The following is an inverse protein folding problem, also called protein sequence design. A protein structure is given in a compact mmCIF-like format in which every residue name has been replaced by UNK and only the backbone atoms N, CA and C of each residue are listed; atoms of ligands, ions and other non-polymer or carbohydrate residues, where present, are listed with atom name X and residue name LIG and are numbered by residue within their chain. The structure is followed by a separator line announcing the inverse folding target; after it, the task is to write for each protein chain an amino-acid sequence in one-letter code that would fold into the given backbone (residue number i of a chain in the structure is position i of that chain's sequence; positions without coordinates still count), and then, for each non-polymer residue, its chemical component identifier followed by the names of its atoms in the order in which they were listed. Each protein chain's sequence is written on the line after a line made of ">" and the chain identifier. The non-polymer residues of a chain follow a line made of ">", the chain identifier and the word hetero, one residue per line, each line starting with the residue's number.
data_IF_952777206389
#
_entry.id   IF_952777206389
#
_cell.length_a   1.000
_cell.length_b   1.000
_cell.length_c   1.000
_cell.angle_alpha   90.00
_cell.angle_beta   90.00
_cell.angle_gamma   90.00
#
_symmetry.space_group_name_H-M   'P 1'
#
loop_
_entity.id
_entity.type
_entity.pdbx_description
1 polymer ?
#
# COMPACT_ATOMS: atom_id res chain seq x y z
N UNK A 1 15.27 11.72 26.64
CA UNK A 1 14.88 11.31 25.65
C UNK A 1 15.15 12.19 24.26
N UNK A 2 15.20 11.74 23.01
CA UNK A 2 15.40 12.86 21.57
C UNK A 2 13.95 12.98 21.48
N UNK A 3 14.02 14.46 21.20
CA UNK A 3 12.49 14.98 20.37
C UNK A 3 12.65 14.73 19.19
N UNK A 4 11.59 14.01 18.66
CA UNK A 4 11.83 12.89 17.70
C UNK A 4 10.44 13.60 16.77
N UNK A 5 10.43 13.50 15.31
CA UNK A 5 9.69 13.70 14.68
C UNK A 5 8.89 12.65 14.08
N UNK A 6 7.37 12.04 14.81
CA UNK A 6 7.82 10.82 14.05
C UNK A 6 6.21 11.05 12.88
N UNK A 7 6.53 10.38 12.48
CA UNK A 7 5.24 10.07 10.60
C UNK A 7 4.78 8.28 10.81
N UNK A 8 3.24 8.93 10.64
CA UNK A 8 2.72 7.62 11.27
C UNK A 8 1.46 7.25 10.07
N UNK A 9 1.69 6.07 9.65
CA UNK A 9 0.17 5.61 8.13
C UNK A 9 -0.66 5.46 8.98
N UNK A 10 -1.82 6.77 9.03
CA UNK A 10 -3.30 6.29 9.38
C UNK A 10 -3.39 7.02 10.60
N UNK A 11 -4.82 7.17 10.84
CA UNK A 11 -5.21 7.65 12.15
C UNK A 11 -5.47 6.91 13.82
N UNK A 12 -5.15 5.93 13.19
CA UNK A 12 -5.64 4.42 14.00
C UNK A 12 -4.41 3.90 14.99
N UNK A 13 -3.41 4.32 14.10
CA UNK A 13 -1.67 4.10 14.96
C UNK A 13 -1.36 4.99 15.75
N UNK A 14 -1.80 6.74 14.92
CA UNK A 14 -1.56 7.42 15.50
C UNK A 14 -1.98 7.75 17.04
N UNK A 15 -3.33 7.48 17.58
CA UNK A 15 -4.15 7.83 18.43
C UNK A 15 -3.50 6.73 19.47
N UNK A 16 -3.09 5.80 19.06
CA UNK A 16 -2.10 4.28 20.42
C UNK A 16 -0.87 5.44 20.38
N UNK A 17 -0.54 6.28 19.61
CA UNK A 17 1.11 6.74 19.72
C UNK A 17 0.60 7.72 21.25
N UNK A 18 -0.37 8.51 20.76
CA UNK A 18 -0.45 9.36 21.55
C UNK A 18 -0.27 9.21 23.09
N UNK A 19 -0.66 7.88 23.32
CA UNK A 19 -1.11 7.07 24.69
C UNK A 19 0.89 6.66 25.15
N UNK A 20 1.40 6.52 24.37
CA UNK A 20 3.05 6.13 24.21
C UNK A 20 3.67 7.68 25.71
N UNK A 21 3.26 8.78 25.16
CA UNK A 21 3.57 10.37 25.10
C UNK A 21 5.39 10.16 24.72
N UNK A 22 5.53 9.38 24.03
CA UNK A 22 6.69 9.74 23.22
C UNK A 22 7.02 11.07 22.93
N UNK A 23 8.35 11.70 23.01
CA UNK A 23 8.75 13.14 22.85
C UNK A 23 8.88 13.65 21.79
N UNK A 24 8.52 14.39 21.39
CA UNK A 24 7.99 15.10 20.08
C UNK A 24 6.95 15.32 19.37
N UNK A 25 6.86 15.44 18.12
CA UNK A 25 5.63 15.27 17.46
C UNK A 25 5.46 14.33 16.23
N UNK A 26 4.03 14.09 16.46
CA UNK A 26 3.49 13.30 15.29
C UNK A 26 2.61 13.61 14.45
N UNK A 27 3.23 13.45 12.99
CA UNK A 27 2.85 14.09 11.74
C UNK A 27 2.01 12.46 11.27
N UNK A 28 0.88 12.87 11.04
CA UNK A 28 -0.29 11.70 10.15
C UNK A 28 0.03 11.70 8.77
N UNK A 29 0.41 10.89 8.17
CA UNK A 29 0.46 10.82 6.72
C UNK A 29 -0.64 10.04 6.15
N UNK A 30 -1.96 10.52 5.85
CA UNK A 30 -3.07 10.11 4.93
C UNK A 30 -3.41 9.71 3.62
N UNK A 31 -2.33 8.92 3.04
CA UNK A 31 -2.22 8.68 1.61
C UNK A 31 -2.60 7.24 1.20
N UNK A 32 -3.38 7.23 0.05
CA UNK A 32 -3.53 5.84 -0.74
C UNK A 32 -2.72 5.84 -2.15
N UNK A 33 -1.27 5.86 -1.85
CA UNK A 33 -0.32 5.68 -2.65
C UNK A 33 -0.45 4.56 -3.61
N UNK A 34 -0.57 3.42 -2.94
CA UNK A 34 -0.82 2.49 -3.59
C UNK A 34 -1.75 2.33 -4.92
N UNK A 35 -2.66 3.28 -5.19
CA UNK A 35 -3.42 3.60 -6.06
C UNK A 35 -3.59 4.71 -6.55
N UNK A 36 -3.75 4.56 -7.78
CA UNK A 36 -4.25 5.94 -8.54
C UNK A 36 -2.60 6.59 -9.11
N UNK A 37 -2.82 7.61 -9.95
CA UNK A 37 -1.77 8.49 -10.62
C UNK A 37 -0.88 9.05 -9.63
N UNK A 38 0.21 9.17 -9.33
CA UNK A 38 1.42 9.84 -9.02
C UNK A 38 2.84 10.50 -9.56
N UNK A 39 3.01 11.30 -8.78
CA UNK A 39 4.94 11.89 -9.71
C UNK A 39 5.26 11.93 -8.46
N UNK A 40 6.86 11.80 -8.90
CA UNK A 40 8.16 11.49 -7.57
C UNK A 40 8.42 12.70 -7.27
N UNK A 41 8.18 14.17 -7.44
CA UNK A 41 7.88 15.24 -6.42
C UNK A 41 6.90 15.79 -5.27
N UNK A 42 6.69 15.49 -4.39
CA UNK A 42 5.61 15.78 -3.12
C UNK A 42 5.50 17.14 -3.50
N UNK A 43 4.92 17.98 -4.50
CA UNK A 43 4.67 19.60 -5.02
C UNK A 43 3.18 19.92 -5.26
N UNK A 44 3.17 21.07 -5.44
CA UNK A 44 1.73 21.56 -6.04
C UNK A 44 0.86 20.52 -7.37
N UNK A 45 1.35 20.45 -8.14
CA UNK A 45 1.22 19.16 -9.41
C UNK A 45 0.71 17.68 -8.73
N UNK A 46 1.38 17.29 -7.85
CA UNK A 46 1.64 15.87 -7.18
C UNK A 46 0.04 16.34 -6.26
N UNK A 47 -0.39 17.64 -5.54
CA UNK A 47 -0.98 17.44 -4.62
C UNK A 47 -2.43 17.80 -5.58
N UNK A 48 -2.45 18.45 -6.70
CA UNK A 48 -3.34 18.99 -7.76
C UNK A 48 -3.83 17.12 -8.34
N UNK A 49 -3.19 16.57 -8.86
CA UNK A 49 -3.27 15.07 -9.34
C UNK A 49 -4.03 14.43 -8.43
N UNK A 50 -3.89 14.18 -7.25
CA UNK A 50 -3.81 13.20 -5.82
C UNK A 50 -5.43 13.18 -5.51
N UNK A 51 -5.74 15.20 -5.47
CA UNK A 51 -7.21 15.42 -5.39
C UNK A 51 -7.87 15.42 -6.39
N UNK A 52 -7.63 15.17 -7.28
CA UNK A 52 -8.86 14.72 -8.46
C UNK A 52 -8.83 13.11 -8.53
N UNK A 53 -8.21 12.43 -8.43
CA UNK A 53 -8.40 11.00 -8.28
C UNK A 53 -8.66 10.72 -7.12
N UNK A 54 -8.38 11.13 -5.94
CA UNK A 54 -9.24 10.76 -4.62
C UNK A 54 -10.96 11.32 -4.24
N UNK A 55 -10.81 12.80 -4.79
CA UNK A 55 -12.20 12.82 -5.43
C UNK A 55 -13.88 12.20 -6.35
N UNK A 56 -12.56 11.91 -7.29
CA UNK A 56 -13.36 11.05 -8.30
C UNK A 56 -13.41 9.69 -8.05
N UNK A 57 -12.57 9.03 -7.09
CA UNK A 57 -12.40 7.32 -7.17
C UNK A 57 -13.02 7.23 -5.29
N UNK A 58 -12.56 7.77 -4.84
CA UNK A 58 -13.33 7.77 -3.38
C UNK A 58 -14.11 8.99 -2.63
N UNK A 59 -14.80 9.61 -3.29
CA UNK A 59 -15.21 11.05 -3.01
C UNK A 59 -14.57 11.81 -1.89
N UNK A 60 -13.30 11.88 -1.94
CA UNK A 60 -12.92 12.33 -0.63
C UNK A 60 -12.67 14.26 -1.59
N UNK A 61 -12.98 14.99 -0.30
CA UNK A 61 -13.03 16.37 -0.66
C UNK A 61 -11.68 17.34 -1.30
N UNK A 62 -11.50 17.96 -2.09
CA UNK A 62 -10.53 18.94 -1.58
C UNK A 62 -9.73 19.58 -0.74
N UNK A 63 -10.93 20.48 0.00
CA UNK A 63 -11.15 20.81 1.28
C UNK A 63 -10.20 19.69 2.53
N UNK A 64 -10.94 18.19 2.42
CA UNK A 64 -10.92 17.42 3.31
C UNK A 64 -9.15 17.01 3.09
N UNK A 65 -8.80 16.63 1.88
CA UNK A 65 -7.29 16.40 1.32
C UNK A 65 -6.33 17.49 1.88
N UNK A 66 -6.37 19.21 1.75
CA UNK A 66 -5.87 20.12 2.07
C UNK A 66 -5.39 20.06 3.83
N UNK A 67 -6.90 19.60 4.51
CA UNK A 67 -6.81 19.79 5.61
C UNK A 67 -5.95 18.75 6.20
N UNK A 68 -6.48 17.56 5.71
CA UNK A 68 -5.95 16.26 6.53
C UNK A 68 -4.35 15.39 5.83
N UNK A 69 -3.97 16.40 4.52
CA UNK A 69 -2.72 15.65 4.12
C UNK A 69 -2.03 16.73 4.15
N UNK A 70 -2.40 17.64 3.21
CA UNK A 70 -1.37 19.16 2.32
C UNK A 70 -0.91 19.50 3.68
N UNK A 71 -2.22 19.66 5.00
CA UNK A 71 -1.52 20.43 6.59
C UNK A 71 -0.41 19.90 7.25
N UNK A 72 -0.51 18.43 6.86
CA UNK A 72 0.24 17.24 7.87
C UNK A 72 1.55 17.34 7.32
N UNK A 73 1.81 17.42 5.68
CA UNK A 73 3.13 16.98 4.54
C UNK A 73 3.63 18.57 4.87
N UNK A 74 2.79 19.91 5.22
CA UNK A 74 3.85 21.02 5.74
C UNK A 74 4.59 21.15 6.40
N UNK A 75 3.90 20.20 7.65
CA UNK A 75 4.62 20.28 9.08
C UNK A 75 5.78 19.74 8.76
N UNK A 76 6.25 18.97 7.73
CA UNK A 76 7.45 18.47 7.61
C UNK A 76 8.27 18.99 7.10
N UNK A 77 8.10 20.40 6.94
CA UNK A 77 9.38 21.24 6.47
C UNK A 77 10.09 21.71 7.61
N UNK A 78 9.55 21.43 8.74
CA UNK A 78 9.94 22.20 10.42
C UNK A 78 10.99 20.79 11.13
N UNK A 79 11.14 19.63 9.93
CA UNK A 79 11.78 18.74 10.34
C UNK A 79 13.47 19.08 11.29
N UNK A 80 14.16 20.05 10.63
CA UNK A 80 15.34 20.14 11.23
C UNK A 80 15.50 20.73 12.58
N UNK A 81 14.10 20.63 13.26
CA UNK A 81 13.95 21.40 14.44
C UNK A 81 14.05 20.28 15.65
N UNK A 82 13.95 18.88 15.15
CA UNK A 82 14.12 17.78 16.08
C UNK A 82 15.20 17.28 15.68
N UNK A 83 15.40 16.33 16.48
CA UNK A 83 16.46 15.56 16.18
C UNK A 83 16.77 14.39 15.81
N UNK A 84 15.41 13.87 15.09
CA UNK A 84 15.41 12.61 14.35
C UNK A 84 14.20 12.30 13.97
N UNK A 85 14.24 11.65 12.54
CA UNK A 85 12.94 11.07 12.08
C UNK A 85 12.05 9.97 12.77
N UNK A 86 11.24 9.28 12.66
CA UNK A 86 11.04 8.11 13.21
C UNK A 86 9.41 7.80 12.49
N UNK A 87 9.84 6.68 11.89
CA UNK A 87 8.77 6.33 10.61
C UNK A 87 7.80 5.45 11.21
N UNK A 88 6.64 5.27 10.81
CA UNK A 88 5.42 3.92 11.72
C UNK A 88 5.15 3.46 10.80
N UNK A 89 5.23 2.59 9.56
CA UNK A 89 4.80 1.94 8.13
C UNK A 89 4.63 0.36 8.63
N UNK A 90 3.28 -0.24 8.54
CA UNK A 90 3.19 -1.66 8.42
C UNK A 90 4.59 -2.80 7.37
N UNK A 91 4.11 -4.09 7.49
CA UNK A 91 4.78 -4.85 6.55
C UNK A 91 4.13 -4.56 4.44
N UNK A 92 3.01 -4.47 4.38
CA UNK A 92 2.40 -4.74 3.11
C UNK A 92 2.92 -3.46 2.48
N UNK A 93 2.29 -4.06 1.21
CA UNK A 93 2.01 -3.21 -0.05
C UNK A 93 1.71 -1.57 -0.01
N UNK A 94 0.60 -1.38 1.22
CA UNK A 94 -0.02 0.13 1.06
C UNK A 94 1.46 0.80 1.75
N UNK A 95 1.19 0.27 3.22
CA UNK A 95 2.38 0.98 3.95
C UNK A 95 4.09 1.25 3.07
N UNK A 96 4.47 0.29 2.48
CA UNK A 96 5.63 0.31 2.31
C UNK A 96 5.68 1.32 1.11
N UNK A 97 4.49 1.68 0.40
CA UNK A 97 4.78 2.81 -1.12
C UNK A 97 4.72 4.16 -0.12
N UNK A 98 3.55 4.38 1.00
CA UNK A 98 3.50 5.46 1.81
C UNK A 98 4.82 5.90 2.61
N UNK A 99 5.61 5.15 2.64
CA UNK A 99 6.82 4.99 3.43
C UNK A 99 7.64 5.59 2.18
N UNK A 100 7.97 4.71 1.18
CA UNK A 100 8.73 5.43 0.38
C UNK A 100 8.62 6.84 -0.08
N UNK A 101 7.38 7.01 -0.26
CA UNK A 101 7.22 8.28 -0.57
C UNK A 101 7.49 9.38 0.39
N UNK A 102 7.28 8.78 2.01
CA UNK A 102 7.58 10.16 2.89
C UNK A 102 8.70 9.96 3.03
N UNK A 103 9.93 9.26 3.10
CA UNK A 103 11.29 8.78 2.70
C UNK A 103 11.90 9.76 1.69
N UNK A 104 11.59 9.91 0.75
CA UNK A 104 12.04 10.82 -1.05
C UNK A 104 11.44 12.33 -0.17
N UNK A 105 10.57 12.41 0.54
CA UNK A 105 10.20 14.03 0.52
C UNK A 105 11.33 14.45 1.64
N UNK A 106 11.53 13.53 2.57
CA UNK A 106 12.64 13.98 3.64
C UNK A 106 14.01 14.29 2.92
N UNK A 107 14.34 13.54 2.13
CA UNK A 107 15.60 13.54 1.33
C UNK A 107 16.04 14.22 0.30
N UNK A 108 14.76 14.91 -0.40
CA UNK A 108 14.88 16.02 -1.95
C UNK A 108 14.73 17.59 -0.69
N UNK A 109 14.23 17.54 0.65
CA UNK A 109 14.02 18.19 1.53
C UNK A 109 15.74 18.15 2.12
N UNK A 110 16.69 18.10 1.80
CA UNK A 110 17.76 17.26 2.47
C UNK A 110 17.88 16.67 3.85
N UNK A 111 17.25 16.19 4.15
CA UNK A 111 17.05 15.74 5.68
C UNK A 111 18.56 15.03 6.16
N UNK A 112 19.53 16.05 7.09
CA UNK A 112 20.80 15.43 7.62
C UNK A 112 20.35 14.74 9.06
N UNK A 113 19.19 14.43 9.66
CA UNK A 113 18.70 14.11 10.51
C UNK A 113 18.57 12.38 10.98
N UNK A 114 18.71 11.49 11.68
CA UNK A 114 18.85 10.56 11.30
C UNK A 114 17.50 9.57 11.07
N UNK A 115 17.28 9.06 10.61
CA UNK A 115 15.63 8.40 10.23
C UNK A 115 15.98 6.67 10.94
N UNK A 116 14.71 6.60 11.24
CA UNK A 116 14.67 5.22 11.81
C UNK A 116 13.01 4.60 11.51
N UNK A 117 13.17 3.49 11.51
CA UNK A 117 11.51 2.68 11.05
C UNK A 117 11.23 1.78 11.98
N UNK A 118 10.20 1.82 12.41
CA UNK A 118 9.36 1.30 13.33
C UNK A 118 8.63 0.36 12.29
N UNK A 119 8.76 -1.16 12.28
CA UNK A 119 7.76 -1.65 10.99
C UNK A 119 7.53 -2.84 12.48
N UNK A 120 6.17 -3.53 12.03
CA UNK A 120 5.47 -4.47 11.86
C UNK A 120 6.35 -6.01 12.08
N UNK A 121 7.01 -6.55 12.79
CA UNK A 121 7.14 -8.03 13.14
C UNK A 121 7.01 -8.47 13.57
N UNK A 122 7.49 -9.98 13.18
CA UNK A 122 7.20 -10.65 14.90
C UNK A 122 8.63 -10.55 15.95
N UNK A 123 8.15 -9.72 17.13
CA UNK A 123 9.45 -9.29 17.85
C UNK A 123 9.64 -10.48 18.74
N UNK A 124 10.31 -11.21 19.30
CA UNK A 124 10.69 -12.04 20.76
C UNK A 124 9.64 -11.65 21.43
N UNK A 125 9.18 -12.99 21.84
CA UNK A 125 8.25 -13.24 22.78
C UNK A 125 6.88 -12.98 22.12
N UNK A 126 6.33 -12.54 21.35
CA UNK A 126 5.49 -12.15 20.02
C UNK A 126 4.65 -13.00 19.84
N UNK A 127 3.44 -14.40 20.19
CA UNK A 127 2.55 -15.32 19.45
C UNK A 127 2.77 -15.66 18.19
N UNK A 128 2.05 -13.77 17.56
CA UNK A 128 1.96 -14.27 16.04
C UNK A 128 2.66 -12.52 15.81
N UNK A 129 2.68 -12.30 13.90
CA UNK A 129 3.10 -11.02 13.64
C UNK A 129 1.90 -10.40 13.29
N UNK A 130 1.57 -9.04 14.18
CA UNK A 130 0.29 -8.53 14.18
C UNK A 130 0.49 -6.94 13.19
N UNK A 131 -0.46 -6.23 13.00
CA UNK A 131 -0.12 -4.66 12.75
C UNK A 131 0.05 -3.80 13.83
N UNK A 132 0.32 -3.20 13.62
CA UNK A 132 0.83 -1.68 15.22
C UNK A 132 0.16 -1.50 15.58
N UNK A 133 -1.13 -1.03 14.74
CA UNK A 133 -2.52 -0.67 15.43
C UNK A 133 -3.19 -1.79 16.36
N UNK A 134 -2.81 -2.98 16.05
CA UNK A 134 -3.32 -4.14 17.14
C UNK A 134 -2.56 -4.08 18.24
N UNK A 135 -1.42 -3.52 18.38
CA UNK A 135 -0.07 -3.48 19.43
C UNK A 135 -0.68 -2.87 20.97
N UNK A 136 -0.64 -3.43 21.87
CA UNK A 136 -1.24 -2.96 23.23
C UNK A 136 -0.02 -1.94 23.30
N UNK A 137 0.12 -0.64 24.37
CA UNK A 137 1.39 0.19 24.46
C UNK A 137 2.50 -0.31 25.26
N UNK A 138 2.47 -1.93 26.03
CA UNK A 138 3.70 -2.16 26.14
C UNK A 138 4.39 -2.97 25.00
N UNK A 139 3.71 -2.89 23.80
CA UNK A 139 4.18 -4.17 22.74
C UNK A 139 4.66 -3.27 21.52
N UNK A 140 3.95 -1.77 21.71
CA UNK A 140 4.52 -0.79 20.48
C UNK A 140 5.23 -0.10 21.17
N UNK A 141 5.69 0.11 22.71
CA UNK A 141 6.75 0.79 23.63
C UNK A 141 8.30 -0.53 22.40
N UNK A 142 7.75 -1.73 23.25
CA UNK A 142 8.78 -2.52 22.93
C UNK A 142 9.05 -2.56 20.74
N UNK A 143 8.12 -2.58 20.24
CA UNK A 143 8.45 -1.74 18.76
C UNK A 143 9.71 -0.72 18.05
N UNK A 144 9.11 0.35 19.38
CA UNK A 144 9.82 1.37 19.09
C UNK A 144 10.94 1.44 19.57
N UNK A 145 11.57 0.63 20.09
CA UNK A 145 12.49 0.38 21.31
C UNK A 145 13.15 -0.23 20.60
N UNK A 146 12.80 -1.44 19.29
CA UNK A 146 13.67 -2.12 18.46
C UNK A 146 13.84 -1.86 17.11
N UNK A 147 13.22 -0.10 17.05
CA UNK A 147 13.53 0.56 15.88
C UNK A 147 14.64 -0.20 15.07
N UNK A 148 14.44 0.07 13.80
CA UNK A 148 16.05 0.16 12.57
C UNK A 148 16.27 1.55 12.21
N UNK A 149 17.41 1.66 12.60
CA UNK A 149 18.03 3.04 11.82
C UNK A 149 18.66 2.65 10.72
N UNK A 150 18.26 3.53 9.79
CA UNK A 150 18.27 3.54 8.14
C UNK A 150 19.63 4.74 8.14
N UNK A 151 20.32 3.72 7.00
CA UNK A 151 21.40 4.44 6.61
C UNK A 151 21.24 4.85 5.33
N UNK A 152 22.14 5.76 4.46
CA UNK A 152 22.71 6.56 3.26
C UNK A 152 21.88 5.81 2.19
N UNK A 153 21.97 4.06 2.29
CA UNK A 153 21.81 3.40 1.34
C UNK A 153 20.65 2.92 1.28
N UNK A 154 19.62 2.50 2.48
CA UNK A 154 18.56 2.10 2.49
C UNK A 154 17.74 3.68 2.42
N UNK A 155 18.24 4.96 2.25
CA UNK A 155 17.54 6.15 1.81
C UNK A 155 17.86 6.26 0.65
N UNK A 156 19.09 5.96 -0.28
CA UNK A 156 19.02 5.52 -2.12
C UNK A 156 17.69 4.94 -2.49
N UNK A 157 18.19 3.56 -1.63
CA UNK A 157 16.91 2.56 -2.43
C UNK A 157 15.68 3.15 -1.96
N UNK A 158 14.73 3.63 -1.33
CA UNK A 158 13.86 4.24 -0.83
C UNK A 158 13.54 4.77 -2.24
N UNK A 159 14.37 6.14 -2.15
CA UNK A 159 14.44 6.92 -3.26
C UNK A 159 14.42 6.82 -4.82
N UNK A 160 15.11 5.30 -5.39
CA UNK A 160 15.05 4.66 -6.68
C UNK A 160 13.45 4.06 -6.49
N UNK A 161 13.79 3.37 -5.79
CA UNK A 161 12.24 2.52 -5.85
C UNK A 161 10.83 3.44 -6.25
N UNK A 162 10.50 4.82 -5.21
CA UNK A 162 9.66 6.19 -5.03
C UNK A 162 9.57 6.49 -6.66
N UNK A 163 10.87 6.83 -7.17
CA UNK A 163 11.28 6.99 -8.52
C UNK A 163 10.41 6.34 -9.70
N UNK A 164 11.16 5.00 -9.62
CA UNK A 164 10.62 3.63 -10.84
C UNK A 164 9.10 3.44 -10.04
N UNK A 165 8.49 3.74 -9.45
CA UNK A 165 7.11 3.52 -9.14
C UNK A 165 6.48 4.47 -9.24
N UNK A 166 6.94 6.19 -9.33
CA UNK A 166 6.37 7.35 -10.10
C UNK A 166 6.36 7.33 -11.70
N UNK A 167 7.25 6.57 -11.82
CA UNK A 167 7.60 6.44 -13.43
C UNK A 167 6.90 5.70 -14.34
N UNK A 168 6.71 5.56 -15.91
CA UNK A 168 5.40 4.84 -16.64
C UNK A 168 5.80 3.46 -17.14
N UNK A 169 7.21 2.44 -16.52
CA UNK A 169 7.77 1.60 -16.87
C UNK A 169 7.82 0.47 -15.28
N UNK A 170 6.78 -0.16 -15.27
CA UNK A 170 6.48 -0.84 -13.99
C UNK A 170 7.40 -2.05 -14.63
N UNK A 171 8.22 -2.59 -15.37
CA UNK A 171 9.10 -3.40 -15.71
C UNK A 171 10.23 -2.76 -14.93
N UNK A 172 11.01 -1.88 -14.21
CA UNK A 172 11.93 -1.79 -13.61
C UNK A 172 11.80 -1.86 -12.47
N UNK A 173 10.77 -2.26 -11.90
CA UNK A 173 10.95 -2.41 -10.35
C UNK A 173 11.37 -4.25 -10.39
N UNK A 174 11.07 -4.62 -11.20
CA UNK A 174 11.69 -6.54 -10.98
C UNK A 174 13.10 -6.41 -10.55
N UNK A 175 13.94 -5.93 -11.40
CA UNK A 175 15.25 -5.79 -10.82
C UNK A 175 15.44 -5.89 -9.75
N UNK A 176 15.02 -4.69 -8.82
CA UNK A 176 15.06 -4.26 -7.54
C UNK A 176 14.63 -5.47 -6.31
N UNK A 177 14.06 -6.18 -6.82
CA UNK A 177 13.57 -7.43 -5.52
C UNK A 177 14.78 -8.17 -4.98
N UNK A 178 16.09 -8.13 -6.10
CA UNK A 178 16.89 -8.57 -5.02
C UNK A 178 17.93 -7.95 -4.32
N UNK A 179 17.46 -6.61 -4.57
CA UNK A 179 17.95 -5.59 -3.40
C UNK A 179 18.30 -5.79 -1.75
N UNK A 180 19.35 -5.94 -1.26
CA UNK A 180 19.82 -6.05 -0.05
C UNK A 180 19.49 -4.03 0.64
N UNK A 181 18.52 -4.29 1.47
CA UNK A 181 18.39 -2.91 2.81
C UNK A 181 17.60 -3.61 4.12
N UNK A 182 17.83 -2.63 4.59
CA UNK A 182 16.89 -2.91 6.00
C UNK A 182 15.52 -2.63 5.70
N UNK A 183 14.84 -2.55 4.74
CA UNK A 183 13.56 -3.16 4.66
C UNK A 183 13.05 -3.98 4.41
N UNK A 184 12.77 -4.88 5.58
CA UNK A 184 12.47 -6.30 5.39
C UNK A 184 11.93 -6.98 4.40
N UNK A 185 10.09 -6.06 4.24
CA UNK A 185 9.19 -6.51 3.31
C UNK A 185 9.44 -6.13 1.79
N UNK A 186 10.45 -5.19 1.65
CA UNK A 186 10.71 -4.63 0.27
C UNK A 186 10.55 -5.94 -0.62
N UNK A 187 10.62 -6.97 -0.83
CA UNK A 187 10.96 -7.96 -1.89
C UNK A 187 9.01 -8.45 -1.95
N UNK A 188 8.83 -8.64 -0.99
CA UNK A 188 7.58 -9.03 -1.01
C UNK A 188 6.59 -7.80 -1.49
N UNK A 189 7.00 -6.21 -1.14
CA UNK A 189 5.97 -5.42 -1.48
C UNK A 189 6.23 -4.76 -3.00
N UNK A 190 7.20 -5.46 -3.93
CA UNK A 190 7.46 -4.77 -5.38
C UNK A 190 6.91 -6.42 -5.64
N UNK A 191 7.09 -7.70 -5.18
CA UNK A 191 6.21 -8.46 -5.60
C UNK A 191 5.01 -8.50 -5.83
N UNK A 192 4.01 -7.51 -5.08
CA UNK A 192 2.43 -8.04 -4.79
C UNK A 192 2.08 -6.92 -5.71
N UNK A 193 3.08 -5.64 -5.54
CA UNK A 193 2.95 -4.65 -6.92
C UNK A 193 2.95 -5.22 -8.45
N UNK A 194 3.81 -6.20 -8.37
CA UNK A 194 3.91 -6.27 -9.87
C UNK A 194 2.77 -7.49 -10.38
N UNK A 195 2.13 -8.08 -9.37
CA UNK A 195 1.03 -8.93 -9.47
C UNK A 195 -0.29 -8.69 -9.44
N UNK A 196 -0.03 -7.35 -9.09
CA UNK A 196 -1.43 -6.74 -9.36
C UNK A 196 -2.19 -5.69 -11.04
N UNK A 197 -0.95 -6.40 -11.28
CA UNK A 197 -1.14 -6.04 -12.92
C UNK A 197 -1.56 -7.30 -13.45
N UNK A 198 -2.98 -7.15 -14.70
CA UNK A 198 -4.03 -7.86 -15.52
C UNK A 198 -2.96 -9.14 -15.69
N UNK A 199 -3.27 -10.55 -15.68
CA UNK A 199 -2.51 -11.60 -15.98
C UNK A 199 -2.83 -11.65 -17.12
N UNK A 200 -1.60 -12.75 -18.26
CA UNK A 200 -1.46 -12.60 -19.60
C UNK A 200 -2.29 -13.57 -20.16
N UNK A 201 -2.95 -14.44 -19.09
CA UNK A 201 -3.52 -15.33 -19.62
C UNK A 201 -5.45 -15.05 -19.12
N UNK A 202 -5.63 -14.78 -18.21
CA UNK A 202 -6.59 -15.17 -17.38
C UNK A 202 -7.68 -13.26 -17.57
N UNK A 203 -6.29 -12.51 -17.32
CA UNK A 203 -7.00 -10.95 -17.36
C UNK A 203 -7.38 -10.17 -15.96
N UNK A 204 -7.33 -11.44 -14.99
CA UNK A 204 -7.49 -11.06 -13.80
C UNK A 204 -5.86 -10.83 -13.16
N UNK A 205 -6.44 -9.68 -12.09
CA UNK A 205 -4.39 -10.23 -10.85
C UNK A 205 -4.66 -11.00 -10.05
N UNK A 206 -3.66 -11.25 -9.51
CA UNK A 206 -3.25 -12.14 -8.26
C UNK A 206 -4.31 -11.87 -7.12
N UNK A 207 -4.94 -10.63 -6.95
CA UNK A 207 -6.07 -10.70 -5.85
C UNK A 207 -7.23 -10.68 -5.93
N UNK A 208 -7.23 -10.46 -7.57
CA UNK A 208 -8.52 -10.25 -7.98
C UNK A 208 -8.88 -11.85 -8.12
N UNK A 209 -7.82 -12.86 -8.17
CA UNK A 209 -8.08 -14.46 -8.28
C UNK A 209 -8.40 -15.07 -7.06
N UNK A 210 -7.53 -14.61 -6.23
CA UNK A 210 -7.81 -14.41 -4.90
C UNK A 210 -8.99 -14.59 -4.46
N UNK A 211 -9.59 -13.43 -4.36
CA UNK A 211 -11.05 -13.13 -4.41
C UNK A 211 -12.20 -14.53 -4.81
N UNK A 212 -11.44 -14.33 -6.24
CA UNK A 212 -12.68 -15.71 -6.71
C UNK A 212 -12.24 -16.84 -5.84
N UNK A 213 -11.48 -17.34 -5.34
CA UNK A 213 -10.76 -18.47 -4.94
C UNK A 213 -11.16 -18.35 -3.51
N UNK A 214 -11.73 -17.63 -2.51
CA UNK A 214 -12.50 -17.31 -1.05
C UNK A 214 -13.34 -18.01 -1.57
N UNK A 215 -14.67 -17.43 -2.65
CA UNK A 215 -15.80 -17.45 -2.51
C UNK A 215 -16.49 -18.83 -3.44
N UNK A 216 -15.08 -19.76 -3.87
CA UNK A 216 -15.44 -21.12 -4.61
C UNK A 216 -14.79 -22.34 -3.44
N UNK A 217 -14.12 -21.43 -2.76
CA UNK A 217 -13.75 -22.72 -1.54
C UNK A 217 -14.92 -22.18 -0.18
N UNK A 218 -14.96 -21.38 0.47
CA UNK A 218 -15.79 -20.80 1.45
C UNK A 218 -17.41 -20.27 0.82
N UNK A 219 -18.32 -20.87 2.25
CA UNK A 219 -19.92 -20.95 1.91
C UNK A 219 -19.79 -18.77 2.59
N UNK A 220 -19.31 -18.32 1.54
CA UNK A 220 -19.54 -16.63 1.53
C UNK A 220 -21.16 -16.45 1.60
N UNK A 221 -21.56 -15.52 2.59
CA UNK A 221 -23.39 -15.51 2.79
C UNK A 221 -23.76 -14.56 1.97
N UNK A 222 -22.85 -13.47 2.22
CA UNK A 222 -23.16 -12.11 1.78
C UNK A 222 -21.94 -10.77 1.35
N UNK A 223 -21.96 -9.69 0.51
CA UNK A 223 -21.15 -9.11 0.33
C UNK A 223 -20.51 -8.45 1.22
N UNK A 224 -20.82 -8.40 2.59
CA UNK A 224 -20.33 -8.05 3.64
C UNK A 224 -19.59 -8.92 4.27
N UNK A 225 -20.12 -10.33 4.42
CA UNK A 225 -19.21 -11.73 4.54
C UNK A 225 -18.13 -11.65 3.66
N UNK A 226 -18.48 -11.43 2.45
CA UNK A 226 -16.92 -11.48 1.20
C UNK A 226 -16.07 -10.22 1.98
N UNK A 227 -16.46 -9.15 1.68
CA UNK A 227 -15.35 -8.14 2.49
C UNK A 227 -14.43 -8.32 3.28
N UNK A 228 -15.07 -8.89 4.55
CA UNK A 228 -14.54 -9.10 5.58
C UNK A 228 -13.16 -10.34 5.37
N UNK A 229 -13.96 -11.16 4.75
CA UNK A 229 -13.03 -12.41 4.17
C UNK A 229 -11.83 -12.11 2.85
N UNK A 230 -12.03 -10.71 2.53
CA UNK A 230 -11.00 -10.17 1.21
C UNK A 230 -9.95 -9.61 1.78
N UNK A 231 -10.89 -8.85 3.02
CA UNK A 231 -9.52 -8.07 3.92
C UNK A 231 -8.50 -9.02 4.53
N UNK A 232 -9.09 -10.33 5.40
CA UNK A 232 -8.49 -11.12 6.00
C UNK A 232 -7.22 -11.94 5.31
N UNK A 233 -7.77 -12.14 4.17
CA UNK A 233 -6.89 -13.37 3.19
C UNK A 233 -6.54 -12.28 1.97
N UNK A 234 -5.96 -11.23 1.95
CA UNK A 234 -5.66 -10.59 1.06
C UNK A 234 -4.52 -10.73 0.90
N UNK A 235 -3.18 -11.03 1.82
CA UNK A 235 -1.86 -11.67 1.92
C UNK A 235 -0.85 -10.04 1.61
N UNK A 236 -0.67 -9.33 1.62
CA UNK A 236 0.64 -8.16 1.50
C UNK A 236 0.03 -7.46 0.67
N UNK A 237 -1.18 -6.78 0.62
CA UNK A 237 -1.72 -5.70 -0.22
C UNK A 237 -2.25 -4.49 0.61
N UNK A 238 -2.36 -5.05 1.95
CA UNK A 238 -2.62 -3.89 2.56
C UNK A 238 -4.04 -2.92 2.89
N UNK A 239 -5.14 -3.69 1.44
CA UNK A 239 -6.17 -2.75 1.16
C UNK A 239 -7.33 -2.28 2.77
N UNK A 240 -7.45 -1.24 2.72
CA UNK A 240 -8.38 -0.59 3.56
C UNK A 240 -9.47 -1.32 3.04
N UNK A 241 -11.07 -1.07 3.74
CA UNK A 241 -12.58 -1.76 3.64
C UNK A 241 -12.79 -0.41 1.75
N UNK A 242 -12.48 0.72 2.08
CA UNK A 242 -13.10 1.05 0.61
C UNK A 242 -12.19 0.69 -0.94
N UNK A 243 -11.11 0.35 -0.97
CA UNK A 243 -10.18 -0.13 -1.90
C UNK A 243 -10.51 -1.41 -1.54
N UNK A 244 -10.69 -2.33 -1.08
CA UNK A 244 -11.54 -3.70 -1.27
C UNK A 244 -12.50 -3.76 -1.73
N UNK A 245 -13.62 -2.84 -1.25
CA UNK A 245 -15.01 -2.26 -1.25
C UNK A 245 -14.96 -2.61 -3.36
N UNK A 246 -14.17 -1.51 -3.27
CA UNK A 246 -13.66 -1.42 -5.10
C UNK A 246 -13.44 -2.02 -5.69
N UNK A 247 -12.69 -2.89 -5.08
CA UNK A 247 -12.29 -4.54 -6.38
C UNK A 247 -13.40 -4.76 -6.06
N UNK A 248 -13.97 -5.60 -5.33
CA UNK A 248 -15.24 -6.31 -5.15
C UNK A 248 -16.23 -5.95 -6.28
N UNK A 249 -16.29 -4.50 -5.99
CA UNK A 249 -17.84 -4.34 -7.24
C UNK A 249 -16.97 -4.17 -8.95
N UNK A 250 -15.51 -4.21 -9.25
CA UNK A 250 -15.40 -4.81 -10.29
C UNK A 250 -15.52 -6.36 -11.13
N UNK A 251 -15.25 -7.29 -9.68
CA UNK A 251 -15.46 -8.26 -10.21
C UNK A 251 -17.22 -8.92 -9.64
N UNK A 252 -18.03 -7.65 -10.41
CA UNK A 252 -19.40 -8.60 -10.22
C UNK A 252 -20.07 -9.32 -11.26
N UNK A 253 -19.00 -9.35 -12.09
CA UNK A 253 -18.95 -10.03 -12.94
C UNK A 253 -19.04 -11.71 -12.95
N UNK A 254 -18.07 -12.00 -12.29
CA UNK A 254 -17.31 -12.80 -11.77
C UNK A 254 -18.54 -13.77 -10.55
N UNK A 255 -19.23 -13.08 -9.74
CA UNK A 255 -20.13 -13.84 -9.12
C UNK A 255 -21.45 -13.28 -8.74
N UNK A 256 -22.26 -13.74 -8.38
CA UNK A 256 -23.73 -13.65 -7.92
C UNK A 256 -24.64 -13.50 -6.94
N UNK A 257 -25.08 -12.59 -6.24
CA UNK A 257 -25.72 -13.10 -4.86
C UNK A 257 -27.21 -13.93 -5.05
N UNK A 258 -27.29 -14.84 -4.36
CA UNK A 258 -28.33 -16.11 -4.61
C UNK A 258 -29.01 -15.69 -3.11
N UNK A 259 -30.45 -16.50 -2.86
CA UNK A 259 -31.02 -16.25 -1.60
C UNK A 259 -29.75 -16.20 -0.31
N UNK A 260 -29.37 -16.85 -0.06
CA UNK A 260 -29.01 -17.17 1.23
C UNK A 260 -26.68 -17.34 1.04
N UNK A 261 -26.54 -17.36 -0.29
CA UNK A 261 -24.72 -16.91 -0.57
C UNK A 261 -24.47 -16.45 -1.78
N UNK A 262 -23.01 -16.16 -1.79
CA UNK A 262 -22.44 -15.81 -3.28
C UNK A 262 -21.47 -16.94 -3.75
N UNK A 263 -21.98 -17.07 -5.32
CA UNK A 263 -21.29 -17.96 -5.91
C UNK A 263 -20.55 -17.16 -7.32
N UNK A 264 -19.78 -18.07 -7.54
CA UNK A 264 -18.87 -17.83 -8.75
C UNK A 264 -20.24 -18.33 -9.96
N UNK A 265 -20.26 -17.07 -11.07
CA UNK A 265 -21.01 -17.10 -12.29
C UNK A 265 -20.12 -17.63 -12.86
N UNK A 266 -20.21 -18.29 -14.00
CA UNK A 266 -19.89 -19.07 -15.44
C UNK A 266 -18.48 -18.47 -15.95
N UNK A 267 -18.54 -17.42 -15.55
CA UNK A 267 -17.29 -16.22 -16.00
C UNK A 267 -16.71 -16.48 -15.14
N UNK A 268 -16.97 -16.42 -13.59
CA UNK A 268 -15.80 -17.01 -12.47
C UNK A 268 -15.20 -18.09 -12.44
N UNK A 269 -15.90 -18.87 -12.68
CA UNK A 269 -15.60 -20.63 -13.19
C UNK A 269 -14.20 -20.06 -14.42
N UNK A 270 -14.48 -19.45 -15.29
CA UNK A 270 -13.71 -19.49 -16.01
C UNK A 270 -12.81 -18.87 -16.33
N UNK A 271 -12.94 -17.75 -15.36
CA UNK A 271 -11.75 -17.00 -14.82
C UNK A 271 -10.87 -17.63 -13.83
N UNK A 272 -11.32 -18.42 -13.16
CA UNK A 272 -10.48 -19.60 -11.87
C UNK A 272 -9.54 -20.71 -12.83
N UNK A 273 -10.33 -20.80 -13.57
CA UNK A 273 -9.88 -22.13 -14.28
C UNK A 273 -8.70 -21.76 -15.81
N UNK A 274 -8.72 -20.44 -15.83
CA UNK A 274 -7.70 -19.92 -16.84
C UNK A 274 -8.32 -20.31 -18.53
N UNK A 275 -9.73 -20.43 -18.56
CA UNK A 275 -10.53 -20.94 -20.11
C UNK A 275 -10.58 -19.14 -20.69
N UNK A 276 -10.90 -18.18 -19.86
CA UNK A 276 -11.21 -17.44 -20.70
C UNK A 276 -10.17 -16.15 -20.34
N UNK A 277 -9.74 -15.31 -21.08
CA UNK A 277 -9.27 -13.85 -21.04
C UNK A 277 -10.13 -12.96 -21.03
N UNK A 278 -10.26 -12.08 -19.31
CA UNK A 278 -11.10 -11.20 -19.20
C UNK A 278 -10.66 -9.77 -19.41
N UNK A 279 -9.77 -9.22 -19.63
CA UNK A 279 -8.84 -8.45 -20.16
C UNK A 279 -9.59 -7.20 -20.36
N UNK A 280 -10.04 -7.59 -21.65
CA UNK A 280 -10.90 -6.37 -22.43
C UNK A 280 -12.32 -6.27 -21.98
N UNK A 281 -12.91 -6.97 -20.78
CA UNK A 281 -14.32 -6.85 -20.14
C UNK A 281 -13.60 -6.55 -18.69
N UNK A 282 -12.42 -6.43 -18.12
CA UNK A 282 -12.28 -5.81 -17.22
C UNK A 282 -11.30 -3.86 -17.57
N UNK A 283 -10.93 -3.71 -19.12
CA UNK A 283 -9.81 -2.77 -19.21
C UNK A 283 -10.51 -1.59 -18.74
N UNK A 284 -9.73 -0.67 -17.91
CA UNK A 284 -9.94 0.65 -17.69
C UNK A 284 -9.02 1.84 -17.86
N UNK A 285 -8.76 2.91 -17.37
CA UNK A 285 -7.73 4.33 -17.19
C UNK A 285 -7.40 4.20 -15.84
N UNK A 286 -7.44 3.36 -15.24
CA UNK A 286 -6.75 3.32 -13.85
C UNK A 286 -5.05 2.95 -13.98
N UNK A 287 -4.17 3.73 -12.64
CA UNK A 287 -2.95 4.11 -12.46
C UNK A 287 -2.53 3.22 -11.42
N UNK A 288 -1.63 2.62 -10.81
CA UNK A 288 -0.36 2.43 -10.15
C UNK A 288 0.63 3.23 -10.64
N UNK A 289 0.90 4.10 -9.92
CA UNK A 289 1.98 5.39 -9.59
C UNK A 289 2.17 6.01 -10.94
N UNK A 290 3.11 5.98 -11.21
CA UNK A 290 3.31 6.34 -13.09
C UNK A 290 2.99 5.61 -14.15
N UNK A 291 2.20 4.32 -13.85
CA UNK A 291 1.93 3.22 -15.13
C UNK A 291 0.10 3.22 -14.90
N UNK A 292 -0.12 3.04 -16.22
CA UNK A 292 -1.04 3.04 -16.59
C UNK A 292 -1.60 1.33 -16.56
N UNK A 293 -2.36 0.69 -15.61
CA UNK A 293 -2.22 -0.95 -15.32
C UNK A 293 -2.96 -1.36 -16.49
N UNK A 294 -3.76 -0.95 -17.49
CA UNK A 294 -4.21 -2.30 -18.75
C UNK A 294 -3.02 -1.79 -19.62
N UNK A 295 -1.91 -0.75 -19.87
CA UNK A 295 -1.01 -0.76 -20.71
C UNK A 295 -0.03 -2.13 -20.36
N UNK A 296 0.00 -2.83 -19.54
CA UNK A 296 1.07 -3.94 -19.42
C UNK A 296 0.03 -5.15 -18.59
N UNK A 297 1.16 -6.38 -19.15
CA UNK A 297 0.26 -7.68 -18.32
C UNK A 297 1.55 -8.44 -17.61
N UNK A 298 0.82 -9.23 -16.68
CA UNK A 298 1.51 -9.94 -15.81
C UNK A 298 1.78 -11.25 -16.35
N UNK A 299 3.26 -11.84 -16.49
CA UNK A 299 2.69 -13.43 -16.95
C UNK A 299 3.48 -13.98 -15.68
N UNK A 300 2.52 -15.18 -15.09
CA UNK A 300 2.67 -15.37 -14.12
C UNK A 300 4.25 -16.92 -14.07
N UNK A 301 4.33 -17.55 -15.51
CA UNK A 301 5.33 -18.42 -15.57
C UNK A 301 6.39 -18.04 -15.64
N UNK A 302 6.77 -16.85 -16.22
CA UNK A 302 8.25 -16.08 -15.95
C UNK A 302 8.16 -15.07 -15.06
N UNK A 303 6.69 -15.12 -14.34
CA UNK A 303 7.22 -13.69 -13.68
C UNK A 303 7.56 -11.77 -13.78
N UNK A 304 6.97 -12.18 -15.38
CA UNK A 304 7.07 -11.08 -16.02
C UNK A 304 6.44 -10.06 -16.20
N UNK A 305 6.37 -8.89 -16.07
CA UNK A 305 5.71 -7.70 -16.95
C UNK A 305 5.54 -7.68 -18.53
N UNK A 306 4.89 -7.20 -19.13
CA UNK A 306 4.73 -7.24 -20.84
C UNK A 306 4.24 -6.04 -20.74
N UNK A 307 5.00 -5.43 -21.81
CA UNK A 307 4.46 -4.14 -22.24
C UNK A 307 3.45 -4.21 -23.78
N UNK A 308 2.54 -3.57 -23.94
CA UNK A 308 1.21 -4.02 -24.82
C UNK A 308 1.55 -3.19 -26.00
#
# INVERSE_FOLDING_TARGET
>A
MKNSLHIVNGDSLAEQMLQLQLPGKTIIWRELLCEGPTEKEINASFFKIRKQFLQDTYGISAENYEDRFISEVEKLKDFEDYDNVVLWFEFDLFCHINMLAAISFLTENKAKKPVSLVCSKKLKGEKELQPLSHLNLKELQNHYDQRIELGDDDLEIANLIWELYCGNDPMKLKPKIKTNSNFEYLSSSIRAHIERFPNSVTGINTLERNVLRLIDSHEIKNENHLLGYALQYQGYYGYSDSQMQRLLDKLKIFYEQTEDQIRLTRDGYQALEGKKNFYRDLQNNEFYGGARIFDFLYDSESHRLLKL
#
